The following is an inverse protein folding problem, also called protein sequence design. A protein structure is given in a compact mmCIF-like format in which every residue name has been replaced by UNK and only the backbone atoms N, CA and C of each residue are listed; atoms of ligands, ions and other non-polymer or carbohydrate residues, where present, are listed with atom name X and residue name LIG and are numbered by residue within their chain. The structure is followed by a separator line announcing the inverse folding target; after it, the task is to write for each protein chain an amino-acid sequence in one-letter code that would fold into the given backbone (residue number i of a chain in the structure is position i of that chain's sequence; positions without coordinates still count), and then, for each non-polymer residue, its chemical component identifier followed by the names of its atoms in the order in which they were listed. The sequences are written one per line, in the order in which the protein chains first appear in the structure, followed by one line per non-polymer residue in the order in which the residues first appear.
data_IF_680212387553
#
_entry.id   IF_680212387553
#
_cell.length_a   1.000
_cell.length_b   1.000
_cell.length_c   1.000
_cell.angle_alpha   90.00
_cell.angle_beta   90.00
_cell.angle_gamma   90.00
#
_symmetry.space_group_name_H-M   'P 1'
#
loop_
_entity.id
_entity.type
_entity.pdbx_description
1 polymer ?
#
# COMPACT_ATOMS: atom_id res chain seq x y z
N UNK A 1 -2.73 -4.38 28.24
CA UNK A 1 -3.18 -5.12 26.74
C UNK A 1 -1.72 -5.74 27.20
N UNK A 2 -2.06 -7.52 25.75
CA UNK A 2 -1.46 -8.31 26.08
C UNK A 2 -0.27 -7.69 24.66
N UNK A 3 1.21 -7.66 24.60
CA UNK A 3 1.83 -7.98 23.32
C UNK A 3 1.00 -8.44 21.85
N UNK A 4 0.53 -9.50 22.16
CA UNK A 4 0.29 -10.41 21.52
C UNK A 4 -1.70 -9.79 20.62
N UNK A 5 -2.70 -9.33 21.70
CA UNK A 5 -3.49 -8.77 20.93
C UNK A 5 -3.08 -7.25 20.44
N UNK A 6 -2.12 -6.66 20.13
CA UNK A 6 -1.52 -5.06 20.02
C UNK A 6 -1.03 -5.87 18.57
N UNK A 7 -0.53 -6.43 18.66
CA UNK A 7 0.11 -7.18 16.61
C UNK A 7 -0.96 -7.50 16.16
N UNK A 8 -1.82 -8.53 16.87
CA UNK A 8 -2.83 -9.02 16.10
C UNK A 8 -3.82 -7.81 15.58
N UNK A 9 -3.70 -6.69 16.24
CA UNK A 9 -4.66 -5.66 15.71
C UNK A 9 -3.57 -4.64 14.52
N UNK A 10 -2.33 -4.83 14.88
CA UNK A 10 -1.46 -3.90 14.03
C UNK A 10 -1.57 -5.18 12.80
N UNK A 11 -1.68 -6.26 12.48
CA UNK A 11 -1.50 -6.99 11.75
C UNK A 11 -2.91 -7.20 10.67
N UNK A 12 -4.11 -7.04 11.52
CA UNK A 12 -5.22 -6.71 11.42
C UNK A 12 -5.55 -5.63 10.40
N UNK A 13 -5.23 -4.56 10.64
CA UNK A 13 -4.99 -3.33 9.89
C UNK A 13 -4.12 -3.26 8.78
N UNK A 14 -3.07 -4.00 8.86
CA UNK A 14 -1.94 -4.08 7.29
C UNK A 14 -2.82 -5.18 6.54
N UNK A 15 -3.43 -5.83 7.09
CA UNK A 15 -4.19 -7.28 6.16
C UNK A 15 -5.49 -6.52 5.44
N UNK A 16 -6.34 -5.57 6.56
CA UNK A 16 -7.34 -5.09 5.36
C UNK A 16 -7.03 -3.94 4.48
N UNK A 17 -5.81 -3.36 4.83
CA UNK A 17 -5.45 -2.34 3.97
C UNK A 17 -4.48 -3.02 3.23
N UNK A 18 -4.38 -4.11 2.74
CA UNK A 18 -3.11 -4.83 2.03
C UNK A 18 -3.84 -6.25 0.86
N UNK A 19 -4.78 -6.94 1.44
CA UNK A 19 -5.65 -7.73 0.79
C UNK A 19 -5.96 -7.38 -0.98
N UNK A 20 -5.96 -6.51 -0.94
CA UNK A 20 -6.75 -5.53 -2.22
C UNK A 20 -5.28 -5.30 -3.39
N UNK A 21 -4.11 -5.25 -2.63
CA UNK A 21 -3.05 -4.84 -3.48
C UNK A 21 -2.43 -6.04 -3.89
N UNK A 22 -2.23 -7.04 -3.19
CA UNK A 22 -1.87 -8.53 -3.42
C UNK A 22 -2.11 -9.11 -4.70
N UNK A 23 -3.66 -9.26 -4.82
CA UNK A 23 -4.21 -9.96 -5.94
C UNK A 23 -3.92 -9.29 -7.04
N UNK A 24 -3.91 -7.78 -7.45
CA UNK A 24 -3.85 -6.98 -8.61
C UNK A 24 -2.43 -6.96 -9.26
N UNK A 25 -0.98 -7.08 -8.30
CA UNK A 25 -0.35 -6.99 -8.75
C UNK A 25 0.48 -8.03 -9.23
N UNK A 26 -0.49 -9.92 -9.55
CA UNK A 26 -0.41 -10.48 -10.50
C UNK A 26 -0.87 -10.38 -11.58
N UNK A 27 -1.56 -9.52 -11.59
CA UNK A 27 -2.37 -9.60 -13.12
C UNK A 27 -1.64 -8.33 -13.95
N UNK A 28 -0.64 -7.75 -13.71
CA UNK A 28 0.12 -6.95 -14.69
C UNK A 28 1.27 -7.28 -15.29
N UNK A 29 1.46 -8.51 -15.29
CA UNK A 29 2.48 -9.17 -16.06
C UNK A 29 2.26 -9.38 -17.22
N UNK A 30 1.82 -8.20 -17.94
CA UNK A 30 1.57 -8.84 -19.60
C UNK A 30 2.74 -8.60 -20.63
N UNK A 31 3.22 -8.81 -21.49
CA UNK A 31 4.17 -9.42 -22.39
C UNK A 31 4.05 -7.98 -24.19
N UNK A 32 3.13 -7.22 -23.65
CA UNK A 32 2.95 -6.05 -24.57
C UNK A 32 3.70 -4.64 -24.63
N UNK A 33 4.33 -4.33 -25.82
CA UNK A 33 5.25 -3.06 -25.34
C UNK A 33 4.56 -2.03 -24.38
N UNK A 34 5.62 -1.70 -23.56
CA UNK A 34 5.11 -1.03 -22.93
C UNK A 34 5.12 0.86 -23.23
N UNK A 35 3.99 1.78 -23.15
CA UNK A 35 4.20 2.72 -23.40
C UNK A 35 4.76 3.39 -21.73
N UNK A 36 5.24 4.53 -22.44
CA UNK A 36 5.93 5.28 -21.66
C UNK A 36 5.40 5.53 -20.51
N UNK A 37 4.17 5.94 -20.59
CA UNK A 37 3.28 6.31 -19.15
C UNK A 37 2.76 4.86 -18.56
N UNK A 38 2.89 3.67 -18.78
CA UNK A 38 2.47 2.69 -18.09
C UNK A 38 3.66 2.02 -17.12
N UNK A 39 4.92 2.73 -18.07
CA UNK A 39 6.25 2.30 -16.95
C UNK A 39 5.90 3.04 -15.77
N UNK A 40 5.71 4.26 -15.89
CA UNK A 40 5.61 5.72 -14.77
C UNK A 40 4.49 5.23 -13.83
N UNK A 41 3.40 5.12 -14.27
CA UNK A 41 2.73 4.29 -13.44
C UNK A 41 3.06 2.67 -12.67
N UNK A 42 3.76 2.17 -13.14
CA UNK A 42 3.51 1.24 -12.14
C UNK A 42 5.22 1.27 -11.25
N UNK A 43 6.52 2.50 -11.96
CA UNK A 43 7.30 2.50 -11.01
C UNK A 43 6.68 3.39 -9.83
N UNK A 44 5.54 3.85 -9.70
CA UNK A 44 5.09 5.19 -8.91
C UNK A 44 4.31 3.99 -7.74
N UNK A 45 3.15 3.09 -8.25
CA UNK A 45 2.86 1.97 -7.42
C UNK A 45 3.89 1.24 -7.17
N UNK A 46 4.91 0.82 -7.54
CA UNK A 46 6.12 0.17 -6.36
C UNK A 46 7.22 1.10 -5.57
N UNK A 47 6.93 2.53 -5.86
CA UNK A 47 7.24 3.78 -4.74
C UNK A 47 6.19 3.47 -3.57
N UNK A 48 5.12 3.57 -3.94
CA UNK A 48 4.69 3.79 -2.70
C UNK A 48 4.01 2.65 -1.99
N UNK A 49 4.31 1.26 -2.85
CA UNK A 49 4.04 0.13 -1.48
C UNK A 49 5.48 0.51 -0.80
N UNK A 50 6.71 0.36 -1.57
CA UNK A 50 8.01 0.92 -0.77
C UNK A 50 7.82 1.60 0.56
N UNK A 51 7.08 2.88 0.28
CA UNK A 51 6.97 3.85 0.85
C UNK A 51 6.25 3.57 2.46
N UNK A 52 4.43 2.47 1.80
CA UNK A 52 4.01 2.11 3.06
C UNK A 52 4.59 0.85 3.91
N UNK A 53 5.39 0.02 3.06
CA UNK A 53 6.02 -1.10 4.02
C UNK A 53 7.20 -0.06 5.03
N UNK A 54 7.65 0.78 4.78
CA UNK A 54 8.51 1.66 5.57
C UNK A 54 7.50 2.34 6.63
N UNK A 55 6.97 2.56 6.48
CA UNK A 55 6.11 3.41 7.72
C UNK A 55 5.01 2.45 8.10
N UNK A 56 5.03 1.11 7.85
CA UNK A 56 4.63 0.25 8.92
C UNK A 56 5.84 -0.49 9.80
N UNK A 57 7.17 -0.69 9.21
CA UNK A 57 8.32 -0.35 9.85
C UNK A 57 8.33 0.67 11.21
N UNK A 58 8.33 1.86 11.11
CA UNK A 58 8.30 2.70 11.50
C UNK A 58 6.77 2.83 12.60
N UNK A 59 6.15 2.55 12.39
CA UNK A 59 4.73 2.13 13.29
C UNK A 59 5.03 1.19 14.18
N UNK A 60 5.70 -0.19 13.91
CA UNK A 60 5.89 -1.29 14.43
C UNK A 60 7.04 -0.50 15.56
N UNK A 61 8.41 0.33 15.28
CA UNK A 61 9.29 0.68 16.52
C UNK A 61 8.62 1.45 16.73
N UNK A 62 7.12 2.28 16.36
CA UNK A 62 7.44 3.36 17.53
C UNK A 62 6.37 2.88 18.90
N UNK A 63 5.51 1.93 18.61
CA UNK A 63 4.57 0.95 19.51
C UNK A 63 5.55 0.26 20.04
N UNK A 64 6.84 -0.35 19.62
CA UNK A 64 7.48 -1.34 20.62
C UNK A 64 8.56 0.09 21.48
N UNK A 65 8.61 0.91 21.27
CA UNK A 65 9.42 2.08 22.08
C UNK A 65 7.96 2.38 23.12
N UNK A 66 7.15 2.55 22.77
CA UNK A 66 6.43 3.90 24.14
C UNK A 66 5.81 1.99 24.60
N UNK A 67 5.94 1.25 24.12
CA UNK A 67 5.23 -0.11 25.05
C UNK A 67 5.99 -0.64 25.74
N UNK A 68 7.39 -0.80 25.42
CA UNK A 68 8.53 -1.24 26.04
C UNK A 68 9.51 -1.08 27.05
N UNK A 69 9.69 0.48 26.12
CA UNK A 69 10.58 1.20 27.11
C UNK A 69 9.71 2.04 28.19
N UNK A 70 8.55 2.84 27.28
CA UNK A 70 8.07 3.70 28.34
C UNK A 70 7.04 3.34 29.70
N UNK A 71 6.87 1.90 29.01
CA UNK A 71 5.54 1.60 30.07
C UNK A 71 4.08 1.80 29.26
N UNK A 72 4.27 2.89 28.08
CA UNK A 72 2.47 3.40 27.96
C UNK A 72 1.59 1.81 27.81
N UNK A 73 0.44 1.96 28.37
CA UNK A 73 -0.25 1.18 28.47
C UNK A 73 -1.22 1.32 27.27
N UNK A 74 -1.12 1.82 26.38
CA UNK A 74 -1.81 2.27 25.13
C UNK A 74 -0.75 2.85 24.27
N UNK A 75 0.24 2.93 23.45
CA UNK A 75 0.48 3.31 22.37
C UNK A 75 -0.24 3.77 21.35
N UNK A 76 -1.01 2.90 21.05
CA UNK A 76 -1.97 3.53 19.97
C UNK A 76 -2.76 4.40 19.86
N UNK A 77 -3.02 5.23 21.15
CA UNK A 77 -3.55 6.35 21.61
C UNK A 77 -2.85 7.65 21.32
N UNK A 78 -1.79 7.66 21.10
CA UNK A 78 -0.36 8.56 21.44
C UNK A 78 -1.01 8.77 20.06
N UNK A 79 -0.46 10.61 19.86
CA UNK A 79 -0.60 11.09 18.79
C UNK A 79 0.29 10.86 17.60
N UNK A 80 1.55 10.74 18.23
CA UNK A 80 2.71 10.41 17.02
C UNK A 80 2.01 9.27 15.95
N UNK A 81 1.84 7.76 17.11
CA UNK A 81 1.50 6.78 16.58
C UNK A 81 -0.19 6.94 15.75
N UNK A 82 -0.82 7.94 15.73
CA UNK A 82 -2.01 8.46 14.86
C UNK A 82 -1.26 8.94 13.60
N UNK A 83 -0.58 9.59 13.70
CA UNK A 83 0.07 10.39 12.60
C UNK A 83 0.68 9.24 11.44
N UNK A 84 1.25 8.55 12.34
CA UNK A 84 1.90 7.42 11.15
C UNK A 84 1.02 6.20 10.31
N UNK A 85 -0.51 5.65 11.47
CA UNK A 85 -1.58 5.45 10.82
C UNK A 85 -2.02 6.40 9.53
N UNK A 86 -2.37 7.54 9.97
CA UNK A 86 -3.12 8.61 8.97
C UNK A 86 -1.34 8.37 7.41
N UNK A 87 -1.00 8.40 7.71
CA UNK A 87 0.16 8.22 6.37
C UNK A 87 0.12 7.52 5.85
N UNK A 88 0.21 6.23 6.28
CA UNK A 88 -0.28 4.85 5.84
C UNK A 88 -1.46 5.06 5.17
N UNK A 89 -2.32 5.01 5.77
CA UNK A 89 -3.90 5.14 4.97
C UNK A 89 -4.24 6.60 4.02
N UNK A 90 -3.65 7.57 4.04
CA UNK A 90 -3.14 8.12 3.04
C UNK A 90 -2.31 7.88 1.58
N UNK A 91 -1.18 7.08 1.96
CA UNK A 91 -0.25 6.20 0.69
C UNK A 91 -1.58 4.76 0.10
N UNK A 92 -1.92 5.03 1.33
CA UNK A 92 -2.70 3.27 0.64
C UNK A 92 -3.90 3.60 -0.07
N UNK A 93 -4.45 4.91 0.04
CA UNK A 93 -5.19 5.97 -0.77
C UNK A 93 -5.28 6.16 -2.04
N UNK A 94 -3.77 6.65 -2.29
CA UNK A 94 -2.77 6.96 -3.12
C UNK A 94 -2.21 5.94 -4.03
N UNK A 95 -2.03 4.58 -3.54
CA UNK A 95 -1.92 3.59 -4.01
C UNK A 95 -2.93 2.88 -4.51
N UNK A 96 -4.23 3.20 -4.02
CA UNK A 96 -5.34 2.41 -5.01
C UNK A 96 -5.81 3.43 -6.31
N UNK A 97 -5.97 4.69 -6.09
CA UNK A 97 -5.90 5.63 -7.31
C UNK A 97 -4.80 5.06 -8.57
N UNK A 98 -3.63 5.21 -7.90
CA UNK A 98 -2.77 4.86 -9.60
C UNK A 98 -2.72 3.35 -9.94
N UNK A 99 -2.99 2.73 -8.87
CA UNK A 99 -3.52 1.18 -9.58
C UNK A 99 -4.70 1.96 -10.65
N UNK A 100 -5.83 2.09 -9.86
CA UNK A 100 -6.98 1.84 -10.76
C UNK A 100 -6.87 2.41 -12.10
N UNK A 101 -5.68 4.05 -12.11
CA UNK A 101 -5.47 4.55 -13.47
C UNK A 101 -4.30 3.29 -14.48
N UNK A 102 -3.42 2.55 -13.71
CA UNK A 102 -3.06 1.66 -14.29
C UNK A 102 -3.68 0.52 -14.87
N UNK A 103 -4.76 0.27 -14.42
CA UNK A 103 -5.76 -0.68 -14.95
C UNK A 103 -6.30 -0.54 -16.17
N UNK A 104 -6.61 0.93 -15.87
CA UNK A 104 -7.52 1.66 -17.14
C UNK A 104 -6.79 1.85 -18.35
N UNK A 105 -5.19 2.38 -18.00
CA UNK A 105 -4.34 1.87 -19.26
C UNK A 105 -4.01 0.87 -19.75
N UNK A 106 -3.94 0.00 -19.25
CA UNK A 106 -3.50 -1.67 -19.46
C UNK A 106 -5.22 -1.85 -20.49
N UNK A 107 -6.14 -1.68 -20.21
CA UNK A 107 -7.26 -1.93 -20.45
C UNK A 107 -7.37 -1.38 -21.84
N UNK A 108 -7.06 0.07 -21.70
CA UNK A 108 -7.59 0.70 -22.95
C UNK A 108 -6.23 0.56 -24.25
N UNK A 109 -5.11 -0.15 -23.71
CA UNK A 109 -3.86 -0.31 -24.99
C UNK A 109 -4.39 -1.85 -25.30
N UNK A 110 -5.05 -2.75 -24.34
CA UNK A 110 -5.46 -3.87 -25.23
C UNK A 110 -6.63 -3.83 -26.05
N UNK A 111 -7.58 -3.12 -25.66
CA UNK A 111 -9.00 -2.31 -26.79
C UNK A 111 -8.44 -1.92 -28.25
N UNK A 112 -7.40 -1.47 -27.81
CA UNK A 112 -6.46 -0.87 -29.22
C UNK A 112 -5.75 -1.57 -29.94
N UNK A 113 -5.44 -2.17 -29.54
CA UNK A 113 -4.55 -3.73 -30.54
C UNK A 113 -5.65 -4.87 -30.67
N UNK A 114 -6.80 -5.02 -30.33
CA UNK A 114 -7.73 -6.05 -31.02
C UNK A 114 -8.91 -4.88 -31.88
N UNK A 115 -8.56 -4.19 -32.22
CA UNK A 115 -9.76 -3.61 -32.98
C UNK A 115 -8.18 -3.42 -34.27
N UNK A 116 -8.78 -3.85 -35.47
CA UNK A 116 -7.32 -3.76 -36.42
C UNK A 116 -8.04 -2.77 -37.23
N UNK A 117 -7.43 -1.47 -37.44
CA UNK A 117 -7.63 -0.43 -38.82
C UNK A 117 -8.37 -0.53 -39.71
N UNK A 118 -9.39 0.26 -39.61
CA UNK A 118 -10.59 -0.24 -40.73
C UNK A 118 -9.89 0.47 -41.46
#
# INVERSE_FOLDING_TARGET
MKTVELWSRIKETFYKATEAIVEKTQKVAEKAKESTEKTKYKVEVKKLELNIAKKFAELGNKVYELHLKKGEENPLNQEEVKQILEEITNLDRELAQTQAVLEKKIEEEKKAMEQPAS
#
